data_IF_369875228676
#
_entry.id   IF_369875228676
#
_cell.length_a   1.000
_cell.length_b   1.000
_cell.length_c   1.000
_cell.angle_alpha   90.00
_cell.angle_beta   90.00
_cell.angle_gamma   90.00
#
_symmetry.space_group_name_H-M   'P 1'
#
loop_
_entity.id
_entity.type
_entity.pdbx_description
1 polymer ?
#
# COMPACT_ATOMS: atom_id res chain seq x y z
N UNK A 1 -50.76 16.11 -24.74
CA UNK A 1 -50.20 15.47 -23.35
C UNK A 1 -48.70 15.19 -23.04
N UNK A 2 -47.91 16.29 -22.11
CA UNK A 2 -47.44 16.39 -21.78
C UNK A 2 -46.60 15.60 -21.02
N UNK A 3 -45.43 14.44 -21.32
CA UNK A 3 -44.74 13.51 -20.63
C UNK A 3 -44.05 14.50 -19.90
N UNK A 4 -44.61 14.40 -18.46
CA UNK A 4 -43.80 14.57 -17.62
C UNK A 4 -42.05 13.90 -17.19
N UNK A 5 -41.17 14.02 -17.99
CA UNK A 5 -39.66 13.68 -17.39
C UNK A 5 -39.50 13.76 -16.25
N UNK A 6 -39.71 13.12 -15.37
CA UNK A 6 -39.14 13.08 -14.46
C UNK A 6 -37.42 12.91 -13.95
N UNK A 7 -37.33 14.13 -13.08
CA UNK A 7 -35.70 14.48 -13.20
C UNK A 7 -34.87 12.76 -12.35
N UNK A 8 -34.03 12.38 -13.06
CA UNK A 8 -33.37 11.28 -12.31
C UNK A 8 -32.56 11.76 -11.37
N UNK A 9 -32.56 11.75 -9.84
CA UNK A 9 -31.88 11.99 -9.21
C UNK A 9 -30.25 11.08 -9.01
N UNK A 10 -29.54 11.70 -10.18
CA UNK A 10 -27.76 11.08 -10.51
C UNK A 10 -27.15 11.09 -8.74
N UNK A 11 -27.04 9.87 -8.32
CA UNK A 11 -27.20 10.00 -7.17
C UNK A 11 -25.29 9.73 -7.17
N UNK A 12 -24.49 10.95 -7.04
CA UNK A 12 -23.51 11.15 -6.82
C UNK A 12 -22.66 9.50 -5.65
N UNK A 13 -22.22 8.73 -6.04
CA UNK A 13 -21.56 7.65 -5.64
C UNK A 13 -20.27 8.80 -5.24
N UNK A 14 -20.16 8.89 -3.90
CA UNK A 14 -18.93 9.28 -3.20
C UNK A 14 -18.03 8.34 -3.34
N UNK A 15 -17.17 7.97 -4.52
CA UNK A 15 -16.33 7.06 -4.68
C UNK A 15 -14.90 7.02 -3.14
N UNK A 16 -15.16 6.87 -2.19
CA UNK A 16 -14.45 6.49 -1.48
C UNK A 16 -13.59 5.28 -1.36
N UNK A 17 -12.26 6.40 -2.61
CA UNK A 17 -10.92 5.15 -2.64
C UNK A 17 -10.20 5.30 -1.55
N UNK A 18 -10.56 3.92 -1.11
CA UNK A 18 -9.47 3.08 -0.09
C UNK A 18 -7.99 2.83 -0.77
N UNK A 19 -6.87 3.65 -0.23
CA UNK A 19 -5.32 3.62 -0.98
C UNK A 19 -4.55 2.44 0.01
N UNK A 20 -3.87 1.53 -1.01
CA UNK A 20 -3.39 1.20 -0.15
C UNK A 20 -2.14 0.67 -0.27
N UNK A 21 -1.16 0.56 0.69
CA UNK A 21 0.36 0.57 0.56
C UNK A 21 1.24 -0.57 1.18
N UNK A 22 2.09 -0.95 0.65
CA UNK A 22 2.86 -1.73 1.71
C UNK A 22 4.11 -1.59 2.05
N UNK A 23 4.43 -1.05 3.13
CA UNK A 23 5.48 -0.56 3.74
C UNK A 23 6.30 -1.32 4.55
N UNK A 24 7.96 -1.17 3.92
CA UNK A 24 8.87 -2.18 3.65
C UNK A 24 9.82 -1.85 4.58
N UNK A 25 10.55 -2.23 5.95
CA UNK A 25 11.78 -2.36 6.20
C UNK A 25 12.80 -3.07 6.09
N UNK A 26 13.92 -2.74 5.39
CA UNK A 26 15.23 -3.63 5.18
C UNK A 26 16.17 -3.45 6.16
N UNK A 27 16.92 -3.95 6.62
CA UNK A 27 18.25 -4.14 7.14
C UNK A 27 19.42 -3.83 6.27
N UNK A 28 20.10 -3.05 6.25
CA UNK A 28 21.37 -2.75 5.04
C UNK A 28 22.49 -3.60 5.15
N UNK A 29 22.65 -4.16 6.45
CA UNK A 29 23.56 -5.10 6.64
C UNK A 29 24.93 -4.11 7.14
N UNK A 30 24.73 -2.57 6.93
CA UNK A 30 25.52 -1.69 7.59
C UNK A 30 25.10 -1.30 9.02
N UNK A 31 26.05 -0.95 9.88
CA UNK A 31 25.91 0.28 11.19
C UNK A 31 26.48 1.33 10.86
N UNK A 32 25.80 2.79 11.57
CA UNK A 32 26.01 3.64 11.91
C UNK A 32 27.45 4.07 12.70
N UNK A 33 27.72 5.28 12.47
CA UNK A 33 28.48 5.37 13.89
C UNK A 33 28.03 5.55 14.89
N UNK A 34 27.35 5.13 15.15
CA UNK A 34 27.02 4.96 16.97
C UNK A 34 26.42 3.12 16.72
N UNK A 35 26.61 2.43 16.07
CA UNK A 35 26.52 0.84 15.92
C UNK A 35 25.26 0.72 15.75
N UNK A 36 24.45 2.15 15.38
CA UNK A 36 22.59 1.04 15.28
C UNK A 36 22.90 1.02 13.89
N UNK A 37 22.21 -0.45 13.47
CA UNK A 37 21.76 -0.76 12.02
C UNK A 37 20.78 0.17 11.13
N UNK A 38 21.80 0.01 9.87
CA UNK A 38 21.25 1.04 9.08
C UNK A 38 19.94 0.87 8.16
N UNK A 39 18.54 1.08 8.19
CA UNK A 39 18.07 0.40 7.68
C UNK A 39 17.22 1.24 6.24
N UNK A 40 16.79 0.77 5.30
CA UNK A 40 16.09 1.65 4.60
C UNK A 40 14.39 0.92 4.33
N UNK A 41 13.72 2.24 4.44
CA UNK A 41 12.20 1.96 4.22
C UNK A 41 11.42 2.08 2.71
N UNK A 42 11.31 1.00 2.41
CA UNK A 42 10.73 0.98 0.84
C UNK A 42 8.73 1.10 0.72
N UNK A 43 8.27 2.00 0.49
CA UNK A 43 6.81 1.92 0.18
C UNK A 43 6.65 2.01 -0.89
N UNK A 44 5.39 1.32 -0.91
CA UNK A 44 5.05 0.41 -2.62
C UNK A 44 3.32 0.96 -2.52
N UNK A 45 3.41 1.14 -3.07
CA UNK A 45 1.22 1.75 -3.51
C UNK A 45 0.68 0.40 -4.23
N UNK A 46 -0.30 -0.21 -3.78
CA UNK A 46 -0.56 -1.41 -3.52
C UNK A 46 -2.11 -1.44 -4.25
N UNK A 47 -2.62 -2.00 -5.13
CA UNK A 47 -4.25 -2.14 -5.35
C UNK A 47 -5.19 -2.18 -3.77
N UNK A 48 -5.88 -1.46 -3.94
CA UNK A 48 -7.12 -1.56 -2.97
C UNK A 48 -7.93 -3.16 -2.79
N UNK A 49 -7.58 -3.57 -3.63
CA UNK A 49 -8.04 -5.09 -3.74
C UNK A 49 -6.94 -6.34 -3.32
N UNK A 50 -5.84 -5.61 -3.36
CA UNK A 50 -4.62 -6.72 -2.83
C UNK A 50 -4.88 -7.28 -1.62
N UNK A 51 -4.57 -8.58 -1.33
CA UNK A 51 -4.80 -9.25 0.10
C UNK A 51 -3.52 -9.57 0.40
N UNK A 52 -4.21 -9.86 1.72
CA UNK A 52 -2.78 -10.28 2.63
C UNK A 52 -1.57 -11.24 2.05
N UNK A 53 -1.75 -12.38 1.02
CA UNK A 53 -1.20 -13.46 0.36
C UNK A 53 -0.48 -12.83 -0.71
N UNK A 54 -1.36 -11.80 -1.57
CA UNK A 54 -0.47 -10.92 -2.74
C UNK A 54 0.51 -10.42 -1.93
N UNK A 55 0.31 -9.57 -0.77
CA UNK A 55 1.34 -8.58 0.07
C UNK A 55 2.55 -9.58 0.62
N UNK A 56 2.31 -10.63 0.86
CA UNK A 56 3.48 -11.55 1.36
C UNK A 56 4.61 -12.23 0.26
N UNK A 57 3.70 -12.51 -1.00
CA UNK A 57 4.17 -12.85 -1.86
C UNK A 57 5.27 -12.03 -2.47
N UNK A 58 4.47 -10.36 -2.82
CA UNK A 58 5.30 -8.93 -3.34
C UNK A 58 6.30 -9.00 -2.12
N UNK A 59 6.08 -9.23 -0.74
CA UNK A 59 7.58 -9.04 0.11
C UNK A 59 8.62 -10.32 -0.53
N UNK A 60 8.42 -11.34 -0.14
CA UNK A 60 9.12 -12.84 -0.77
C UNK A 60 10.22 -12.49 -2.12
N UNK A 61 9.05 -11.68 -3.04
CA UNK A 61 10.05 -11.42 -4.32
C UNK A 61 10.98 -10.28 -4.19
N UNK A 62 10.38 -9.41 -3.57
CA UNK A 62 11.49 -8.43 -3.08
C UNK A 62 12.52 -8.19 -2.50
N UNK A 63 12.52 -9.60 -1.60
CA UNK A 63 13.45 -10.12 -0.81
C UNK A 63 14.47 -10.68 -1.43
N UNK A 64 14.21 -11.94 -2.57
CA UNK A 64 15.18 -12.38 -3.57
C UNK A 64 15.48 -11.51 -4.44
N UNK A 65 15.01 -10.18 -4.56
CA UNK A 65 15.87 -9.28 -5.37
C UNK A 65 16.75 -8.19 -4.65
N UNK A 66 17.06 -8.51 -3.19
CA UNK A 66 17.60 -7.32 -2.49
C UNK A 66 18.74 -8.34 -1.50
N UNK A 67 19.84 -6.91 -1.68
CA UNK A 67 20.93 -7.79 -0.63
C UNK A 67 20.86 -7.47 0.64
N UNK A 68 19.32 -6.61 1.10
CA UNK A 68 19.08 -6.72 2.08
C UNK A 68 18.52 -7.56 2.80
N UNK A 69 18.07 -7.88 4.28
CA UNK A 69 17.24 -8.62 5.53
C UNK A 69 16.43 -7.67 5.35
N UNK A 70 15.42 -8.70 5.36
CA UNK A 70 13.66 -8.23 5.81
C UNK A 70 13.92 -8.42 7.19
N UNK A 71 13.29 -6.87 7.70
CA UNK A 71 12.74 -6.65 9.03
C UNK A 71 11.05 -6.96 9.32
N UNK A 72 10.75 -6.10 8.46
CA UNK A 72 9.12 -6.08 9.06
C UNK A 72 8.34 -5.42 7.46
N UNK A 73 7.04 -5.72 7.41
CA UNK A 73 6.41 -5.23 6.43
C UNK A 73 5.25 -4.81 7.47
N UNK A 74 4.43 -4.01 7.05
CA UNK A 74 2.74 -3.58 7.17
C UNK A 74 2.00 -3.00 6.03
N UNK A 75 0.71 -3.12 6.20
CA UNK A 75 -0.32 -2.78 4.66
C UNK A 75 -0.15 -1.27 6.08
N UNK A 76 -0.41 -0.32 5.04
CA UNK A 76 -0.98 1.07 5.35
C UNK A 76 -2.17 1.27 4.67
N UNK A 77 -3.20 1.70 5.27
CA UNK A 77 -4.35 1.91 4.36
C UNK A 77 -4.56 3.63 4.75
N UNK A 78 -4.98 3.94 3.11
CA UNK A 78 -5.15 5.64 3.68
C UNK A 78 -6.92 5.64 2.86
N UNK A 79 -7.44 6.73 4.03
CA UNK A 79 -9.08 6.61 3.56
C UNK A 79 -8.95 8.51 3.00
N UNK A 80 -9.34 8.25 1.78
CA UNK A 80 -9.45 9.61 0.86
C UNK A 80 -10.42 9.87 1.94
N UNK A 81 -10.85 11.54 2.29
CA UNK A 81 -12.07 12.02 2.39
C UNK A 81 -12.30 13.04 1.23
#
# INVERSE_FOLDING_TARGET
MEGLRSPQKKIRQEVFSVEKALRILWATGEVDENGDPVTRRQTISVSPNATAQDLANAVNALDSLTNHTYVSAQLVTYETI
#
